data_IF_551174977199
#
_entry.id   IF_551174977199
#
_cell.length_a   1.000
_cell.length_b   1.000
_cell.length_c   1.000
_cell.angle_alpha   90.00
_cell.angle_beta   90.00
_cell.angle_gamma   90.00
#
_symmetry.space_group_name_H-M   'P 1'
#
loop_
_entity.id
_entity.type
_entity.pdbx_description
1 polymer ?
#
# COMPACT_ATOMS: atom_id res chain seq x y z
N UNK A 1 16.88 -5.70 -22.28
CA UNK A 1 16.49 -5.61 -20.81
C UNK A 1 15.33 -6.64 -20.93
N UNK A 2 15.53 -7.39 -19.42
CA UNK A 2 14.04 -8.10 -19.58
C UNK A 2 13.53 -7.66 -18.34
N UNK A 3 11.86 -7.58 -18.66
CA UNK A 3 11.41 -6.67 -18.16
C UNK A 3 9.85 -7.81 -17.23
N UNK A 4 9.96 -7.76 -16.47
CA UNK A 4 8.69 -8.39 -15.84
C UNK A 4 7.67 -7.94 -15.66
N UNK A 5 6.28 -7.69 -16.29
CA UNK A 5 5.01 -7.11 -15.49
C UNK A 5 4.36 -7.89 -14.59
N UNK A 6 4.16 -7.79 -13.01
CA UNK A 6 3.68 -8.43 -12.37
C UNK A 6 1.81 -7.55 -12.44
N UNK A 7 1.16 -8.49 -12.89
CA UNK A 7 -0.24 -8.35 -13.24
C UNK A 7 -0.85 -9.42 -12.46
N UNK A 8 -2.02 -8.56 -12.04
CA UNK A 8 -3.22 -9.24 -11.22
C UNK A 8 -4.71 -9.29 -11.72
N UNK A 9 -5.54 -10.64 -11.42
CA UNK A 9 -6.51 -10.67 -11.84
C UNK A 9 -7.44 -10.37 -10.76
N UNK A 10 -8.28 -9.21 -10.76
CA UNK A 10 -9.18 -8.80 -9.87
C UNK A 10 -11.06 -9.07 -10.35
N UNK A 11 -11.82 -8.98 -9.10
CA UNK A 11 -13.32 -8.89 -10.03
C UNK A 11 -13.94 -7.53 -10.13
N UNK A 12 -14.28 -7.26 -10.93
CA UNK A 12 -14.95 -6.22 -11.56
C UNK A 12 -15.71 -5.76 -10.43
N UNK A 13 -15.09 -4.25 -9.83
CA UNK A 13 -15.68 -3.36 -8.83
C UNK A 13 -16.83 -2.97 -9.19
N UNK A 14 -17.36 -3.19 -9.78
CA UNK A 14 -19.18 -2.86 -10.08
C UNK A 14 -19.71 -3.67 -10.15
N UNK A 15 -19.72 -5.19 -10.10
CA UNK A 15 -20.15 -6.34 -10.18
C UNK A 15 -20.18 -6.71 -8.82
N UNK A 16 -19.89 -6.24 -7.91
CA UNK A 16 -19.44 -6.95 -6.49
C UNK A 16 -21.38 -7.05 -5.86
N UNK A 17 -21.20 -7.79 -4.99
CA UNK A 17 -22.37 -7.58 -4.04
C UNK A 17 -21.83 -7.93 -2.31
N UNK A 18 -22.51 -7.63 -1.74
CA UNK A 18 -22.70 -7.87 -0.29
C UNK A 18 -23.51 -8.59 0.55
N UNK A 19 -23.52 -9.36 0.84
CA UNK A 19 -24.70 -10.39 1.58
C UNK A 19 -24.96 -9.95 2.68
N UNK A 20 -26.05 -9.14 2.89
CA UNK A 20 -25.99 -8.67 4.47
C UNK A 20 -26.83 -9.60 5.39
N UNK A 21 -27.28 -10.99 5.00
CA UNK A 21 -27.69 -11.92 5.79
C UNK A 21 -26.24 -12.76 6.51
N UNK A 22 -25.63 -12.80 5.23
CA UNK A 22 -24.63 -13.73 5.26
C UNK A 22 -23.09 -12.92 6.31
N UNK A 23 -23.21 -11.99 5.86
CA UNK A 23 -22.07 -10.87 6.25
C UNK A 23 -20.61 -10.80 5.25
N UNK A 24 -20.82 -11.68 4.06
CA UNK A 24 -19.76 -12.00 3.38
C UNK A 24 -20.05 -11.12 2.18
N UNK A 25 -19.03 -11.78 0.86
CA UNK A 25 -19.10 -11.09 -0.24
C UNK A 25 -19.56 -11.97 -1.17
N UNK A 26 -20.79 -11.68 -2.26
CA UNK A 26 -21.13 -12.57 -3.10
C UNK A 26 -19.82 -12.80 -4.39
N UNK A 27 -19.04 -13.95 -4.28
CA UNK A 27 -18.08 -14.15 -5.51
C UNK A 27 -18.44 -15.24 -6.43
N UNK A 28 -19.64 -15.65 -6.55
CA UNK A 28 -20.07 -16.55 -7.41
C UNK A 28 -20.51 -15.65 -8.68
N UNK A 29 -20.19 -16.03 -9.70
CA UNK A 29 -20.76 -15.17 -11.16
C UNK A 29 -20.05 -13.76 -11.21
N UNK A 30 -19.14 -13.21 -10.28
CA UNK A 30 -18.67 -11.92 -10.48
C UNK A 30 -17.56 -11.93 -11.52
N UNK A 31 -17.59 -11.33 -12.74
CA UNK A 31 -16.89 -11.43 -13.85
C UNK A 31 -15.64 -10.70 -13.49
N UNK A 32 -14.48 -11.33 -13.47
CA UNK A 32 -12.94 -11.35 -13.42
C UNK A 32 -12.26 -10.50 -14.43
N UNK A 33 -11.86 -9.34 -14.35
CA UNK A 33 -10.53 -8.92 -15.59
C UNK A 33 -8.92 -8.62 -14.91
N UNK A 34 -8.29 -8.68 -15.61
CA UNK A 34 -6.81 -7.78 -15.89
C UNK A 34 -7.19 -6.59 -15.13
N UNK A 35 -6.64 -6.17 -14.05
CA UNK A 35 -6.64 -4.89 -13.01
C UNK A 35 -5.57 -3.64 -14.23
N UNK A 36 -6.66 -2.70 -13.95
CA UNK A 36 -6.30 -1.76 -14.91
C UNK A 36 -5.27 -0.97 -15.42
N UNK A 37 -4.48 -0.47 -14.11
CA UNK A 37 -3.23 -0.13 -13.81
C UNK A 37 -2.15 -1.40 -14.20
N UNK A 38 -2.61 -2.29 -14.28
CA UNK A 38 -1.50 -3.74 -14.60
C UNK A 38 -1.58 -3.49 -16.26
N UNK A 39 -2.62 -3.60 -16.85
CA UNK A 39 -2.42 -3.53 -18.07
C UNK A 39 -1.65 -2.13 -19.13
N UNK A 40 -1.40 -1.06 -17.90
CA UNK A 40 -0.65 0.08 -17.96
C UNK A 40 0.81 -0.31 -17.80
N UNK A 41 1.08 -1.28 -17.34
CA UNK A 41 2.63 -1.85 -16.98
C UNK A 41 3.06 -2.67 -18.07
N UNK A 42 2.28 -2.95 -18.90
CA UNK A 42 2.39 -4.05 -19.67
C UNK A 42 2.57 -3.45 -20.88
N UNK A 43 1.60 -2.51 -21.18
CA UNK A 43 1.79 -1.30 -22.12
C UNK A 43 3.18 -0.79 -22.15
N UNK A 44 3.33 -0.21 -21.11
CA UNK A 44 4.77 0.51 -20.95
C UNK A 44 5.88 -0.58 -21.25
N UNK A 45 5.67 -1.81 -20.71
CA UNK A 45 6.87 -2.54 -20.88
C UNK A 45 7.30 -3.05 -22.61
N UNK A 46 5.96 -2.81 -23.33
CA UNK A 46 5.72 -3.42 -24.28
C UNK A 46 6.21 -1.91 -25.58
N UNK A 47 6.01 -0.97 -25.28
CA UNK A 47 6.47 0.01 -25.52
C UNK A 47 8.12 0.26 -25.64
N UNK A 48 8.53 -0.01 -24.29
CA UNK A 48 10.49 0.17 -24.18
C UNK A 48 11.26 -1.30 -24.69
N UNK A 49 10.33 -2.27 -25.08
CA UNK A 49 10.90 -3.11 -25.16
C UNK A 49 10.77 -3.05 -27.08
N UNK A 50 10.07 -2.53 -27.35
CA UNK A 50 10.00 -1.71 -28.78
C UNK A 50 11.23 -0.79 -29.38
N UNK A 51 11.36 -0.32 -28.25
CA UNK A 51 12.64 0.66 -28.42
C UNK A 51 14.07 0.36 -28.22
N UNK A 52 14.07 -0.04 -27.18
CA UNK A 52 15.16 -0.68 -26.64
C UNK A 52 16.15 -2.09 -26.83
N UNK A 53 14.71 -2.88 -27.25
CA UNK A 53 14.72 -4.50 -27.72
C UNK A 53 14.73 -5.30 -26.34
N UNK A 54 14.93 -6.49 -26.20
CA UNK A 54 14.70 -7.46 -25.11
C UNK A 54 13.21 -7.83 -25.22
N UNK A 55 13.11 -8.69 -23.80
CA UNK A 55 11.75 -9.62 -23.36
C UNK A 55 10.93 -9.19 -22.27
N UNK A 56 9.48 -8.90 -22.42
CA UNK A 56 8.51 -8.75 -21.76
C UNK A 56 7.64 -9.64 -21.23
N UNK A 57 8.21 -10.48 -19.88
CA UNK A 57 7.16 -11.24 -19.14
C UNK A 57 6.43 -10.88 -18.35
N UNK A 58 5.00 -11.23 -18.74
CA UNK A 58 3.66 -11.11 -17.82
C UNK A 58 3.91 -12.32 -16.45
N UNK A 59 3.88 -11.56 -15.51
CA UNK A 59 3.81 -12.49 -14.29
C UNK A 59 2.84 -12.54 -13.38
N UNK A 60 1.93 -13.58 -12.85
CA UNK A 60 0.76 -13.97 -11.87
C UNK A 60 1.03 -14.47 -10.66
N UNK A 61 0.54 -14.24 -9.47
CA UNK A 61 0.44 -15.51 -8.82
C UNK A 61 -1.48 -15.50 -8.34
N UNK A 62 -2.33 -16.20 -8.71
CA UNK A 62 -3.37 -16.71 -8.11
C UNK A 62 -3.87 -18.24 -8.62
N UNK A 63 -5.33 -18.26 -8.13
CA UNK A 63 -5.53 -19.55 -8.65
C UNK A 63 -5.97 -19.67 -10.56
N UNK A 64 -6.07 -21.13 -10.92
CA UNK A 64 -5.96 -21.28 -12.23
C UNK A 64 -6.61 -20.60 -13.34
N UNK A 65 -7.72 -20.01 -12.51
CA UNK A 65 -8.51 -18.78 -13.82
C UNK A 65 -7.50 -17.47 -13.89
N UNK A 66 -6.50 -17.11 -13.12
CA UNK A 66 -5.70 -16.21 -13.73
C UNK A 66 -5.14 -16.01 -14.78
N UNK A 67 -5.03 -17.19 -15.35
CA UNK A 67 -4.36 -17.11 -16.78
C UNK A 67 -5.38 -16.47 -17.90
N UNK A 68 -6.44 -16.12 -17.63
CA UNK A 68 -7.30 -15.71 -18.49
C UNK A 68 -6.87 -14.27 -18.56
N UNK A 69 -6.27 -13.98 -17.23
CA UNK A 69 -5.01 -12.33 -17.22
C UNK A 69 -4.49 -12.31 -17.81
N UNK A 70 -3.77 -13.19 -17.71
CA UNK A 70 -1.84 -13.80 -18.68
C UNK A 70 -2.40 -13.68 -20.25
N UNK A 71 -3.24 -14.09 -20.59
CA UNK A 71 -3.93 -13.97 -21.87
C UNK A 71 -4.12 -12.62 -22.57
N UNK A 72 -5.21 -11.98 -21.90
CA UNK A 72 -4.95 -10.42 -21.80
C UNK A 72 -3.24 -9.79 -21.84
N UNK A 73 -2.63 -10.04 -21.22
CA UNK A 73 -1.21 -9.68 -20.82
C UNK A 73 -0.43 -10.15 -22.12
N UNK A 74 -0.52 -10.97 -22.88
CA UNK A 74 0.11 -11.85 -24.08
C UNK A 74 -0.71 -10.48 -25.61
N UNK A 75 -2.46 -10.39 -25.28
CA UNK A 75 -2.65 -9.40 -26.40
C UNK A 75 -2.11 -8.07 -26.47
N UNK A 76 -1.73 -7.49 -25.09
CA UNK A 76 -1.11 -6.13 -24.64
C UNK A 76 0.13 -6.34 -25.13
N UNK A 77 0.92 -7.18 -25.56
CA UNK A 77 1.85 -6.84 -25.99
C UNK A 77 3.43 -7.69 -24.42
N UNK A 78 2.58 -8.46 -23.96
CA UNK A 78 3.79 -9.49 -23.35
C UNK A 78 4.52 -10.67 -24.60
N UNK A 79 5.94 -11.11 -23.87
CA UNK A 79 6.18 -11.99 -25.49
C UNK A 79 5.75 -13.48 -24.34
N UNK A 80 5.94 -13.51 -23.13
CA UNK A 80 5.42 -14.85 -22.58
C UNK A 80 5.07 -14.58 -21.40
N UNK A 81 4.60 -15.70 -20.71
CA UNK A 81 4.10 -15.59 -19.21
C UNK A 81 4.52 -16.55 -18.18
N UNK A 82 4.48 -15.92 -16.82
CA UNK A 82 4.40 -16.65 -15.99
C UNK A 82 3.34 -16.93 -14.77
N UNK A 83 2.90 -18.32 -14.68
CA UNK A 83 1.79 -18.15 -14.05
C UNK A 83 2.16 -19.05 -11.98
N UNK A 84 2.48 -18.38 -11.37
CA UNK A 84 2.80 -18.77 -10.00
C UNK A 84 1.62 -19.02 -8.99
N UNK A 85 0.89 -20.60 -9.42
CA UNK A 85 -0.10 -21.37 -8.96
C UNK A 85 0.15 -22.49 -8.39
N UNK A 86 -0.16 -22.22 -6.74
CA UNK A 86 0.17 -23.45 -6.16
C UNK A 86 -0.89 -23.12 -4.65
N UNK A 87 -1.57 -23.87 -4.50
CA UNK A 87 -1.98 -24.25 -3.06
C UNK A 87 -1.56 -23.71 -1.52
N UNK A 88 -0.30 -23.71 -1.48
CA UNK A 88 0.78 -23.02 -0.51
C UNK A 88 0.92 -21.44 -0.67
N UNK A 89 0.08 -21.08 -2.02
CA UNK A 89 0.62 -19.35 -2.44
C UNK A 89 -1.27 -18.75 -1.64
N UNK A 90 -1.98 -19.36 -1.15
CA UNK A 90 -3.49 -18.88 -0.99
C UNK A 90 -3.43 -18.09 0.26
N UNK A 91 -4.30 -17.17 0.11
CA UNK A 91 -4.69 -16.21 1.29
C UNK A 91 -3.29 -15.83 1.90
N UNK A 92 -2.56 -15.16 0.94
CA UNK A 92 -1.00 -14.50 1.80
C UNK A 92 -1.58 -12.72 0.99
N UNK A 93 -1.00 -12.38 2.16
CA UNK A 93 -1.02 -10.66 2.75
C UNK A 93 -0.18 -10.08 1.52
N UNK A 94 0.38 -8.81 1.56
CA UNK A 94 1.13 -8.05 0.83
C UNK A 94 2.30 -8.67 1.28
N UNK A 95 2.85 -8.62 2.49
CA UNK A 95 4.12 -9.81 2.45
C UNK A 95 4.14 -10.49 2.02
N UNK A 96 3.65 -11.67 2.44
CA UNK A 96 3.73 -13.07 1.75
C UNK A 96 3.85 -13.20 -0.08
N UNK A 97 2.93 -12.58 -0.70
CA UNK A 97 2.94 -11.91 -1.80
C UNK A 97 4.05 -11.67 -2.60
N UNK A 98 4.54 -10.67 -1.69
CA UNK A 98 5.90 -9.85 -2.54
C UNK A 98 7.06 -10.65 -2.23
N UNK A 99 7.44 -11.02 -0.78
CA UNK A 99 7.87 -12.07 -0.56
C UNK A 99 8.42 -13.46 -1.45
N UNK A 100 6.60 -14.34 -2.43
CA UNK A 100 6.77 -14.97 -3.33
C UNK A 100 6.72 -14.09 -4.96
N UNK A 101 6.91 -13.37 -5.08
CA UNK A 101 6.76 -12.62 -6.26
C UNK A 101 8.09 -12.16 -6.32
N UNK A 102 8.99 -11.48 -5.09
CA UNK A 102 10.55 -11.59 -5.01
C UNK A 102 11.56 -13.11 -5.20
N UNK A 103 10.82 -14.35 -4.83
CA UNK A 103 11.97 -15.02 -5.10
C UNK A 103 11.15 -15.49 -6.93
N UNK A 104 10.44 -15.44 -7.55
CA UNK A 104 9.87 -16.00 -8.63
C UNK A 104 10.76 -14.69 -9.42
N UNK A 105 10.80 -13.67 -9.20
CA UNK A 105 11.34 -12.58 -10.13
C UNK A 105 13.02 -12.79 -10.32
N UNK A 106 14.18 -13.43 -9.16
CA UNK A 106 15.13 -13.44 -8.67
C UNK A 106 15.35 -15.23 -9.70
N UNK A 107 14.23 -15.74 -9.84
CA UNK A 107 14.66 -17.05 -11.10
C UNK A 107 14.55 -17.01 -12.34
N UNK A 108 13.73 -15.99 -12.34
CA UNK A 108 13.46 -15.57 -13.89
C UNK A 108 14.52 -14.33 -14.14
N UNK A 109 15.04 -13.69 -13.82
CA UNK A 109 16.17 -12.69 -13.54
C UNK A 109 15.69 -11.26 -14.32
N UNK A 110 15.30 -10.86 -14.01
CA UNK A 110 14.06 -9.73 -14.55
C UNK A 110 15.89 -8.33 -14.43
N UNK A 111 15.51 -7.68 -15.20
CA UNK A 111 16.37 -6.58 -15.08
C UNK A 111 15.30 -4.61 -14.56
N UNK A 112 14.20 -5.20 -15.11
CA UNK A 112 13.26 -4.18 -14.39
C UNK A 112 11.90 -5.14 -14.05
N UNK A 113 11.30 -4.52 -13.07
CA UNK A 113 9.87 -5.09 -12.52
C UNK A 113 8.60 -3.44 -13.08
N UNK A 114 7.82 -3.73 -13.80
CA UNK A 114 6.92 -3.05 -13.81
C UNK A 114 4.93 -3.49 -13.29
N UNK A 115 4.56 -2.51 -12.41
CA UNK A 115 3.34 -3.17 -12.56
C UNK A 115 2.52 -1.81 -12.25
N UNK A 116 1.02 -2.13 -11.89
CA UNK A 116 0.25 -0.98 -11.58
C UNK A 116 0.55 -0.40 -10.24
N UNK A 117 0.25 0.67 -10.26
CA UNK A 117 0.45 1.33 -9.23
C UNK A 117 -0.55 0.71 -7.51
N UNK A 118 -1.59 0.02 -7.79
CA UNK A 118 -2.39 -0.50 -6.95
C UNK A 118 -3.20 -1.45 -7.97
N UNK A 119 -4.14 -2.46 -7.38
CA UNK A 119 -4.97 -3.00 -7.63
C UNK A 119 -6.75 -2.28 -6.65
N UNK A 120 -7.52 -3.03 -8.23
CA UNK A 120 -9.04 -1.70 -7.59
C UNK A 120 -9.37 -2.59 -6.49
N UNK A 121 -9.53 -3.83 -6.20
CA UNK A 121 -9.89 -4.79 -5.33
C UNK A 121 -9.22 -4.52 -3.43
N UNK A 122 -7.98 -4.54 -3.26
CA UNK A 122 -7.42 -4.33 -2.33
C UNK A 122 -6.84 -2.96 -1.75
N UNK A 123 -6.38 -2.32 -2.54
CA UNK A 123 -5.87 -0.89 -3.18
C UNK A 123 -5.04 -0.86 -1.80
N UNK A 124 -3.80 -1.81 -1.54
CA UNK A 124 -2.86 -1.75 -0.90
C UNK A 124 -2.06 -0.56 -0.76
N UNK A 125 -1.49 -0.32 -2.30
CA UNK A 125 -0.37 0.06 -2.95
C UNK A 125 0.74 -0.64 -2.22
N UNK A 126 1.08 -1.63 -1.67
CA UNK A 126 2.16 -2.08 -0.80
C UNK A 126 3.29 -3.08 -1.72
N UNK A 127 2.36 -3.79 -2.63
CA UNK A 127 3.54 -4.91 -2.61
C UNK A 127 4.28 -4.67 -3.57
N UNK A 128 4.62 -3.46 -5.14
CA UNK A 128 6.30 -3.34 -5.56
C UNK A 128 6.60 -2.61 -4.68
N UNK A 129 6.63 -1.67 -3.38
CA UNK A 129 7.32 -1.25 -2.93
C UNK A 129 8.17 -2.51 -2.01
N UNK A 130 6.93 -3.28 -1.20
CA UNK A 130 8.24 -4.75 -0.77
C UNK A 130 8.63 -5.57 -1.93
N UNK A 131 8.22 -6.20 -2.81
CA UNK A 131 8.98 -6.86 -3.50
C UNK A 131 10.39 -6.07 -3.59
N UNK A 132 10.44 -4.69 -4.38
CA UNK A 132 11.92 -3.78 -4.36
C UNK A 132 12.82 -3.75 -2.61
N UNK A 133 12.12 -4.32 -1.73
CA UNK A 133 12.72 -4.11 -0.56
C UNK A 133 13.21 -5.93 -0.69
N UNK A 134 12.75 -6.78 -0.91
CA UNK A 134 13.00 -8.08 -0.60
C UNK A 134 14.29 -8.29 -1.64
N UNK A 135 13.89 -7.77 -3.20
CA UNK A 135 14.96 -7.62 -3.86
C UNK A 135 16.01 -6.76 -3.43
N UNK A 136 16.05 -5.88 -2.81
CA UNK A 136 17.16 -4.73 -2.23
C UNK A 136 17.41 -3.83 -3.80
N UNK A 137 15.99 -3.79 -4.67
CA UNK A 137 16.29 -2.98 -5.62
C UNK A 137 16.03 -1.57 -5.85
N UNK A 138 16.20 -0.93 -6.39
CA UNK A 138 15.99 0.96 -6.47
C UNK A 138 14.48 0.26 -6.97
N UNK A 139 13.36 1.81 -6.30
CA UNK A 139 12.42 1.93 -6.71
C UNK A 139 12.03 3.55 -6.98
N UNK A 140 10.75 3.38 -7.70
CA UNK A 140 9.87 4.47 -7.75
C UNK A 140 8.74 4.20 -8.36
N UNK A 141 7.59 4.90 -7.55
CA UNK A 141 5.89 4.36 -7.71
C UNK A 141 5.72 5.57 -8.50
N UNK A 142 4.02 5.12 -8.72
CA UNK A 142 3.69 6.77 -9.22
C UNK A 142 4.23 7.07 -10.60
N UNK A 143 4.81 6.48 -11.31
CA UNK A 143 5.34 6.60 -12.84
C UNK A 143 4.16 7.22 -13.74
N UNK A 144 4.23 8.24 -14.36
CA UNK A 144 3.33 8.49 -15.62
C UNK A 144 3.89 8.39 -16.67
N UNK A 145 5.47 8.28 -16.63
CA UNK A 145 6.06 7.24 -18.26
C UNK A 145 7.67 7.24 -17.47
N UNK A 146 8.13 6.32 -18.20
CA UNK A 146 8.64 5.28 -18.17
C UNK A 146 9.91 5.17 -19.54
N UNK A 147 11.21 5.66 -19.81
CA UNK A 147 11.60 6.24 -21.07
C UNK A 147 13.08 5.88 -20.35
N UNK A 148 13.66 5.21 -21.78
CA UNK A 148 15.03 5.02 -21.40
C UNK A 148 15.94 6.36 -22.41
N UNK A 149 16.75 6.86 -21.37
CA UNK A 149 17.63 8.66 -21.45
C UNK A 149 19.21 7.77 -21.35
N UNK A 150 19.64 7.74 -22.47
CA UNK A 150 20.99 8.06 -21.99
C UNK A 150 21.80 6.71 -21.72
N UNK A 151 21.12 5.29 -21.81
CA UNK A 151 21.27 3.97 -21.12
C UNK A 151 21.19 3.96 -19.58
N UNK A 152 19.89 5.03 -19.06
CA UNK A 152 19.00 5.12 -17.97
C UNK A 152 17.91 5.02 -18.37
N UNK A 153 17.34 4.79 -16.93
CA UNK A 153 15.93 4.71 -16.99
C UNK A 153 15.25 6.21 -16.01
N UNK A 154 14.11 6.74 -16.83
CA UNK A 154 14.18 7.92 -16.66
C UNK A 154 12.59 8.18 -16.03
N UNK A 155 12.13 7.93 -14.90
CA UNK A 155 10.62 7.83 -14.06
C UNK A 155 10.26 9.14 -14.12
N UNK A 156 8.92 9.91 -15.34
CA UNK A 156 8.43 11.15 -14.79
C UNK A 156 7.21 10.79 -13.68
N UNK A 157 7.10 11.30 -12.30
CA UNK A 157 6.31 10.51 -11.26
C UNK A 157 5.39 11.40 -10.96
N UNK A 158 4.31 11.49 -10.80
CA UNK A 158 2.90 12.10 -10.00
C UNK A 158 3.54 12.30 -8.02
N UNK A 159 4.28 13.37 -7.98
CA UNK A 159 4.24 13.39 -6.59
C UNK A 159 3.15 14.11 -5.70
N UNK A 160 3.13 14.50 -4.22
CA UNK A 160 1.77 15.29 -3.97
C UNK A 160 1.88 16.76 -4.06
N UNK A 161 3.38 17.21 -4.57
CA UNK A 161 3.61 19.05 -4.91
C UNK A 161 3.39 19.14 -6.23
N UNK A 162 3.71 18.60 -7.21
CA UNK A 162 3.49 18.04 -8.47
C UNK A 162 4.20 17.10 -8.90
N UNK A 163 4.77 17.51 -10.30
CA UNK A 163 5.37 16.53 -11.11
C UNK A 163 7.10 16.28 -10.97
N UNK A 164 7.42 15.13 -10.68
CA UNK A 164 9.06 14.82 -10.21
C UNK A 164 9.39 14.18 -11.25
N UNK A 165 11.23 13.89 -11.63
CA UNK A 165 11.90 13.45 -12.74
C UNK A 165 12.76 13.00 -11.71
N UNK A 166 12.98 11.31 -11.70
CA UNK A 166 13.91 10.41 -11.79
C UNK A 166 14.23 10.06 -12.20
N UNK A 167 15.96 9.95 -11.56
CA UNK A 167 16.66 8.90 -13.09
C UNK A 167 17.39 7.77 -11.96
N UNK A 168 17.23 6.29 -12.60
CA UNK A 168 17.05 5.01 -11.45
C UNK A 168 18.22 4.10 -12.73
N UNK A 169 19.38 3.82 -12.03
CA UNK A 169 19.93 2.66 -11.93
C UNK A 169 18.89 1.33 -11.79
N UNK A 170 19.47 0.43 -13.17
CA UNK A 170 19.04 -0.90 -13.13
C UNK A 170 20.09 -2.24 -12.35
N UNK A 171 19.42 -2.90 -11.67
CA UNK A 171 17.50 -3.16 -11.35
C UNK A 171 17.01 -2.34 -10.76
N UNK A 172 15.60 -2.40 -11.22
CA UNK A 172 15.03 -1.43 -10.52
C UNK A 172 13.37 -2.18 -10.69
N UNK A 173 12.35 -1.65 -9.75
CA UNK A 173 11.45 -2.28 -9.52
C UNK A 173 10.15 -0.63 -9.62
N UNK A 174 9.26 -0.40 -10.53
CA UNK A 174 8.58 0.65 -10.64
C UNK A 174 7.43 0.48 -10.57
N UNK A 175 6.41 1.52 -10.17
CA UNK A 175 4.79 1.57 -10.91
C UNK A 175 4.57 2.75 -11.25
N UNK A 176 3.47 2.44 -12.20
CA UNK A 176 3.14 3.23 -13.23
C UNK A 176 1.27 3.52 -12.86
N UNK A 177 1.14 4.73 -13.07
CA UNK A 177 -0.70 5.23 -12.43
C UNK A 177 -1.01 5.63 -14.17
N UNK A 178 -0.37 5.73 -15.34
CA UNK A 178 -1.50 6.30 -16.25
C UNK A 178 -0.73 5.73 -17.36
N UNK A 179 -1.80 5.48 -18.59
CA UNK A 179 -1.95 4.82 -19.62
C UNK A 179 -0.87 5.24 -20.05
N UNK A 180 0.19 4.36 -21.20
CA UNK A 180 1.46 5.02 -22.09
C UNK A 180 0.38 5.21 -23.18
N UNK A 181 0.88 7.16 -23.83
CA UNK A 181 0.27 7.67 -25.27
C UNK A 181 0.26 6.57 -26.26
N UNK A 182 -1.15 7.00 -26.88
CA UNK A 182 -1.13 5.42 -28.04
C UNK A 182 -0.87 4.18 -28.08
N UNK A 183 -1.36 4.01 -26.59
CA UNK A 183 -1.43 2.81 -26.05
C UNK A 183 -3.24 1.99 -26.34
N UNK A 184 -3.41 0.82 -27.10
CA UNK A 184 -4.95 0.34 -27.35
C UNK A 184 -5.05 -0.77 -25.92
N UNK A 185 -5.60 -0.58 -24.71
CA UNK A 185 -5.69 -1.72 -23.56
C UNK A 185 -6.88 -2.47 -23.53
N UNK A 186 -7.98 -1.89 -24.28
CA UNK A 186 -9.04 -2.97 -24.50
C UNK A 186 -9.10 -3.65 -25.93
N UNK A 187 -8.83 -4.89 -25.23
CA UNK A 187 -7.67 -6.12 -26.10
C UNK A 187 -8.78 -7.63 -26.04
N UNK A 188 -9.10 -8.37 -27.02
CA UNK A 188 -9.62 -9.47 -26.66
C UNK A 188 -8.15 -10.28 -26.28
N UNK A 189 -8.19 -11.51 -24.99
CA UNK A 189 -7.45 -12.33 -24.49
C UNK A 189 -6.75 -13.32 -25.74
N UNK A 190 -5.38 -13.46 -25.65
CA UNK A 190 -5.06 -14.26 -26.60
C UNK A 190 -5.37 -15.22 -26.67
N UNK A 191 -5.20 -15.85 -27.92
CA UNK A 191 -5.22 -17.88 -27.64
C UNK A 191 -4.53 -18.71 -27.67
N UNK A 192 -2.87 -17.80 -27.86
CA UNK A 192 -1.85 -18.48 -28.19
C UNK A 192 -0.88 -17.78 -27.58
N UNK A 193 0.03 -18.23 -27.45
CA UNK A 193 1.36 -17.81 -26.29
C UNK A 193 1.85 -19.10 -25.63
N UNK A 194 3.07 -18.68 -25.10
CA UNK A 194 3.73 -19.43 -24.13
C UNK A 194 3.35 -18.89 -22.56
N UNK A 195 2.50 -19.86 -21.75
CA UNK A 195 2.99 -20.03 -20.16
C UNK A 195 3.21 -20.80 -19.55
N UNK A 196 4.15 -20.41 -18.69
CA UNK A 196 5.08 -21.04 -17.92
C UNK A 196 4.32 -21.44 -16.28
N UNK A 197 3.95 -22.48 -15.87
CA UNK A 197 3.20 -22.66 -14.31
C UNK A 197 4.40 -23.01 -13.80
N UNK A 198 4.25 -22.02 -12.56
CA UNK A 198 5.31 -22.49 -11.42
C UNK A 198 4.30 -22.66 -9.86
N UNK A 199 5.06 -23.51 -9.31
CA UNK A 199 4.52 -24.05 -7.66
C UNK A 199 5.34 -23.78 -7.14
N UNK A 200 5.07 -23.80 -5.77
CA UNK A 200 6.13 -23.54 -4.84
C UNK A 200 7.34 -24.52 -4.53
N UNK A 201 7.48 -25.60 -5.46
CA UNK A 201 8.57 -26.51 -5.71
C UNK A 201 9.40 -26.09 -6.67
N UNK A 202 8.90 -25.26 -7.21
CA UNK A 202 9.40 -24.66 -8.44
C UNK A 202 10.29 -23.69 -7.75
N UNK A 203 10.16 -23.02 -6.95
CA UNK A 203 10.81 -21.34 -6.11
C UNK A 203 11.31 -22.23 -5.10
N UNK A 204 11.34 -22.91 -4.65
CA UNK A 204 11.43 -23.05 -3.48
C UNK A 204 11.88 -24.97 -3.03
N UNK A 205 13.06 -26.04 -3.39
CA UNK A 205 12.49 -27.49 -4.29
C UNK A 205 12.75 -28.18 -2.45
N UNK A 206 12.29 -27.59 -1.33
CA UNK A 206 12.24 -27.82 -0.01
C UNK A 206 10.84 -27.45 0.40
N UNK A 207 9.86 -27.11 -0.27
CA UNK A 207 8.84 -26.26 -0.07
C UNK A 207 7.67 -27.22 0.47
N UNK A 208 7.15 -27.36 1.30
CA UNK A 208 6.16 -28.48 2.48
C UNK A 208 4.78 -27.30 2.68
N UNK A 209 4.08 -28.51 2.79
CA UNK A 209 2.53 -28.13 3.67
C UNK A 209 2.76 -27.36 4.80
N UNK A 210 2.15 -25.84 4.77
CA UNK A 210 2.44 -25.13 6.01
C UNK A 210 3.49 -24.21 6.24
N UNK A 211 4.28 -24.23 5.15
CA UNK A 211 5.95 -23.35 4.94
C UNK A 211 5.37 -21.91 5.33
N UNK A 212 6.29 -21.40 5.97
CA UNK A 212 6.29 -20.02 6.44
C UNK A 212 6.94 -19.25 5.77
N UNK A 213 7.18 -19.32 4.68
CA UNK A 213 7.32 -18.90 3.28
C UNK A 213 6.35 -17.78 2.75
N UNK A 214 5.22 -18.79 2.62
CA UNK A 214 4.11 -18.61 1.50
C UNK A 214 2.67 -18.30 2.21
N UNK A 215 1.78 -17.72 1.16
CA UNK A 215 0.60 -18.26 1.50
C UNK A 215 0.21 -17.07 3.05
N UNK A 216 -1.21 -17.78 3.72
CA UNK A 216 -1.27 -17.20 5.36
C UNK A 216 -0.96 -17.81 5.92
N UNK A 217 0.10 -18.23 6.16
CA UNK A 217 1.17 -19.14 7.15
C UNK A 217 2.73 -18.14 7.32
N UNK A 218 2.53 -17.44 6.04
CA UNK A 218 3.86 -16.82 6.42
C UNK A 218 3.04 -14.90 6.15
N UNK A 219 2.22 -14.69 6.64
CA UNK A 219 1.17 -13.78 6.12
C UNK A 219 1.20 -12.91 7.53
N UNK A 220 1.40 -11.91 7.84
CA UNK A 220 1.86 -11.21 8.99
C UNK A 220 0.08 -10.72 9.76
N UNK A 221 -0.64 -10.19 8.47
CA UNK A 221 -1.77 -9.65 8.42
C UNK A 221 -3.02 -10.08 8.21
N UNK A 222 -4.57 -10.29 8.61
CA UNK A 222 -5.45 -11.11 8.49
C UNK A 222 -6.85 -10.39 8.52
N UNK A 223 -7.57 -10.45 7.47
CA UNK A 223 -8.77 -9.64 7.58
C UNK A 223 -9.67 -10.72 8.12
N UNK A 224 -10.56 -10.23 9.43
CA UNK A 224 -11.29 -10.57 10.04
C UNK A 224 -12.32 -10.28 10.19
N UNK A 225 -13.17 -9.59 9.26
CA UNK A 225 -14.22 -9.37 8.92
C UNK A 225 -14.18 -8.33 8.16
N UNK A 226 -15.36 -7.93 6.92
CA UNK A 226 -16.06 -7.72 5.97
C UNK A 226 -17.24 -7.05 6.06
N UNK A 227 -17.48 -5.27 5.98
CA UNK A 227 -18.40 -4.43 6.38
C UNK A 227 -19.04 -3.69 5.00
N UNK A 228 -20.45 -4.13 4.57
CA UNK A 228 -20.94 -3.01 3.91
C UNK A 228 -20.84 -1.86 4.35
N UNK A 229 -20.40 -0.76 3.67
CA UNK A 229 -20.25 1.01 3.98
C UNK A 229 -20.93 1.47 3.45
N UNK A 230 -21.30 0.57 2.17
CA UNK A 230 -22.78 1.70 1.37
C UNK A 230 -23.17 3.36 1.87
N UNK A 231 -22.66 4.36 1.38
CA UNK A 231 -23.27 5.08 1.88
C UNK A 231 -24.79 5.60 1.39
N UNK A 232 -25.88 5.75 2.74
CA UNK A 232 -27.11 6.42 2.66
C UNK A 232 -26.61 7.99 2.15
N UNK A 233 -26.45 8.34 0.91
CA UNK A 233 -26.33 9.60 0.67
C UNK A 233 -27.76 10.64 0.28
N UNK A 234 -28.16 11.26 1.85
CA UNK A 234 -29.21 12.31 0.69
C UNK A 234 -28.81 12.87 0.00
N UNK A 235 -29.40 12.64 -1.43
CA UNK A 235 -29.27 14.08 -2.56
C UNK A 235 -30.31 14.86 -2.54
N UNK A 236 -29.76 16.25 -2.14
CA UNK A 236 -30.15 17.52 -2.42
C UNK A 236 -29.94 18.42 -3.62
N UNK A 237 -30.97 18.18 -4.46
CA UNK A 237 -31.13 18.57 -6.09
C UNK A 237 -31.02 20.21 -5.99
N UNK A 238 -30.22 21.20 -6.21
CA UNK A 238 -29.93 22.34 -6.30
C UNK A 238 -30.31 22.91 -7.56
N UNK A 239 -31.45 23.56 -8.04
CA UNK A 239 -31.05 24.28 -9.76
C UNK A 239 -31.06 25.92 -9.54
N UNK A 240 -30.91 26.32 -8.37
CA UNK A 240 -30.30 27.82 -8.04
C UNK A 240 -28.69 27.34 -7.07
N UNK A 241 -27.35 27.98 -8.35
CA UNK A 241 -26.24 28.23 -7.63
C UNK A 241 -26.03 28.66 -6.44
N UNK A 242 -26.96 29.78 -5.56
CA UNK A 242 -26.83 30.03 -4.43
C UNK A 242 -27.34 29.64 -3.65
N UNK A 243 -28.70 28.93 -3.73
CA UNK A 243 -29.18 28.50 -2.24
C UNK A 243 -28.01 26.97 -2.43
N UNK A 244 -27.65 26.25 -3.29
CA UNK A 244 -26.90 25.02 -3.22
C UNK A 244 -25.59 26.07 -2.69
N UNK A 245 -24.49 26.59 -3.20
CA UNK A 245 -23.52 27.26 -2.29
C UNK A 245 -23.76 27.42 -0.27
N UNK A 246 -24.99 28.11 -0.20
CA UNK A 246 -25.41 28.23 0.89
C UNK A 246 -25.56 26.80 1.67
N UNK A 247 -26.39 25.71 1.15
CA UNK A 247 -26.37 24.43 1.73
C UNK A 247 -24.81 24.23 1.69
N UNK A 248 -23.97 24.11 1.34
CA UNK A 248 -22.42 23.89 1.21
C UNK A 248 -21.91 24.10 2.04
N UNK A 249 -22.12 25.61 2.79
CA UNK A 249 -21.62 26.42 3.78
C UNK A 249 -21.82 25.62 4.91
N UNK A 250 -23.71 25.66 4.92
CA UNK A 250 -24.46 24.90 6.49
C UNK A 250 -23.62 23.90 6.34
N UNK A 251 -23.58 22.72 5.78
CA UNK A 251 -22.78 20.99 5.71
C UNK A 251 -21.63 21.34 6.39
N UNK A 252 -20.89 22.17 6.10
CA UNK A 252 -19.51 22.69 6.69
C UNK A 252 -19.13 22.66 7.76
N UNK A 253 -20.89 23.66 8.73
CA UNK A 253 -20.21 24.42 9.66
C UNK A 253 -20.55 22.73 11.11
N UNK A 254 -21.70 22.16 10.66
CA UNK A 254 -22.57 20.90 11.23
C UNK A 254 -21.56 19.50 11.11
N UNK A 255 -21.04 19.50 12.17
CA UNK A 255 -20.12 17.71 12.67
C UNK A 255 -19.64 17.44 13.93
N UNK A 256 -20.55 16.72 14.47
CA UNK A 256 -19.83 16.55 16.14
C UNK A 256 -19.55 14.81 15.64
N UNK A 257 -18.78 13.83 15.85
CA UNK A 257 -18.21 12.60 15.82
C UNK A 257 -19.20 11.60 16.99
N UNK A 258 -19.56 10.67 16.57
CA UNK A 258 -20.39 9.51 17.58
C UNK A 258 -19.27 8.71 18.13
N UNK A 259 -20.33 8.38 19.44
CA UNK A 259 -19.22 7.52 20.23
C UNK A 259 -19.77 5.64 19.96
N UNK A 260 -18.64 4.67 20.27
CA UNK A 260 -19.15 3.88 20.33
C UNK A 260 -18.68 2.93 21.10
N UNK A 261 -19.26 1.91 21.87
CA UNK A 261 -19.08 0.74 22.68
C UNK A 261 -19.37 -0.62 22.48
N UNK A 262 -17.97 -1.35 22.66
CA UNK A 262 -18.00 -3.14 23.28
C UNK A 262 -17.37 -4.16 23.63
N UNK A 263 -17.51 -5.02 24.30
CA UNK A 263 -16.29 -6.19 25.30
C UNK A 263 -15.81 -6.84 24.58
N UNK A 264 -14.90 -7.57 25.09
CA UNK A 264 -13.08 -8.59 24.56
C UNK A 264 -13.84 -10.03 24.47
N UNK A 265 -12.72 -10.63 23.64
CA UNK A 265 -12.05 -11.61 24.63
C UNK A 265 -10.69 -11.59 23.90
N UNK A 266 -9.27 -12.53 24.69
CA UNK A 266 -7.63 -12.37 24.47
C UNK A 266 -7.42 -13.44 23.06
N UNK A 267 -5.96 -13.17 22.46
CA UNK A 267 -4.72 -12.42 22.95
C UNK A 267 -3.78 -12.78 21.93
N UNK A 268 -2.33 -12.23 21.94
CA UNK A 268 -1.50 -12.76 20.50
C UNK A 268 -0.71 -12.82 21.32
N UNK A 269 0.03 -13.74 21.18
CA UNK A 269 1.93 -14.42 21.28
C UNK A 269 2.58 -13.83 20.13
N UNK A 270 3.71 -13.45 19.97
CA UNK A 270 4.99 -13.61 21.37
C UNK A 270 5.87 -12.27 20.99
N UNK A 271 5.75 -11.74 21.84
CA UNK A 271 6.59 -10.84 22.52
C UNK A 271 6.52 -9.61 22.43
N UNK A 272 6.40 -8.52 24.08
CA UNK A 272 5.55 -7.01 23.48
C UNK A 272 6.86 -6.49 23.37
N UNK A 273 6.91 -5.16 22.55
CA UNK A 273 7.52 -4.23 22.50
C UNK A 273 8.25 -3.56 23.32
N UNK A 274 9.39 -3.00 23.64
CA UNK A 274 9.68 -2.36 24.75
C UNK A 274 8.95 -1.31 25.76
N UNK A 275 7.86 -0.88 24.66
CA UNK A 275 6.55 0.07 25.34
C UNK A 275 5.60 -0.33 24.67
N UNK A 276 4.50 0.54 24.96
CA UNK A 276 3.09 0.23 24.45
C UNK A 276 2.64 1.83 23.92
N UNK A 277 3.91 2.07 22.92
CA UNK A 277 3.66 3.57 22.50
C UNK A 277 2.82 3.83 21.14
N UNK A 278 2.43 4.83 21.10
CA UNK A 278 1.41 4.84 19.57
C UNK A 278 2.28 6.02 18.71
N UNK A 279 3.09 5.81 18.09
CA UNK A 279 4.20 6.12 16.86
C UNK A 279 3.23 6.94 15.85
N UNK A 280 3.31 8.39 15.35
CA UNK A 280 2.95 8.66 14.33
C UNK A 280 3.94 9.58 13.16
N UNK A 281 4.45 8.58 12.03
CA UNK A 281 5.54 9.58 11.18
C UNK A 281 5.18 10.95 11.22
N UNK A 282 5.51 12.44 11.13
CA UNK A 282 5.16 13.52 10.32
C UNK A 282 6.19 13.37 9.28
N UNK A 283 5.14 13.88 8.18
CA UNK A 283 5.85 14.43 7.05
C UNK A 283 5.37 15.75 7.02
N UNK A 284 6.53 16.72 6.64
CA UNK A 284 6.60 18.26 6.58
C UNK A 284 6.63 18.69 5.49
N UNK A 285 5.35 19.89 4.99
CA UNK A 285 5.09 20.93 3.74
C UNK A 285 5.96 21.93 4.47
N UNK A 286 6.61 22.52 3.37
CA UNK A 286 7.49 24.26 3.72
C UNK A 286 7.85 24.28 4.91
N UNK A 287 8.42 22.89 5.35
CA UNK A 287 9.00 22.67 6.80
C UNK A 287 7.91 22.35 8.42
N UNK A 288 6.45 23.06 7.82
CA UNK A 288 5.39 22.75 8.74
C UNK A 288 5.12 20.98 8.73
N UNK A 289 4.34 20.74 10.05
CA UNK A 289 3.98 19.60 10.15
C UNK A 289 2.79 19.60 9.20
N UNK A 290 2.53 18.67 7.72
CA UNK A 290 1.30 18.59 6.95
C UNK A 290 -0.17 18.04 7.80
N UNK A 291 -1.14 18.58 7.75
CA UNK A 291 -2.49 18.16 8.51
C UNK A 291 -2.47 16.70 8.74
N UNK A 292 -2.62 15.90 8.26
CA UNK A 292 -2.17 14.20 7.89
C UNK A 292 -1.42 14.46 8.62
N UNK A 293 -0.57 14.44 9.33
CA UNK A 293 0.85 14.51 10.18
C UNK A 293 -0.03 14.60 11.87
N UNK A 294 -0.62 16.18 11.66
CA UNK A 294 -1.60 16.27 13.00
C UNK A 294 -2.74 15.22 13.26
N UNK A 295 -3.42 15.39 12.11
CA UNK A 295 -4.42 13.77 12.62
C UNK A 295 -4.10 13.24 13.26
N UNK A 296 -3.11 12.76 12.39
CA UNK A 296 -2.33 11.00 12.88
C UNK A 296 -1.73 10.99 14.60
N UNK A 297 -1.20 12.54 14.96
CA UNK A 297 -1.14 12.54 16.52
C UNK A 297 -2.18 12.26 17.08
N UNK A 298 -2.88 13.14 16.67
CA UNK A 298 -4.81 13.26 17.59
C UNK A 298 -5.44 11.93 17.78
N UNK A 299 -5.17 11.11 16.91
CA UNK A 299 -5.64 9.73 16.51
C UNK A 299 -4.41 8.77 17.21
N UNK A 300 -3.24 9.01 17.48
CA UNK A 300 -2.15 8.60 18.33
C UNK A 300 -2.13 8.73 19.52
N UNK A 301 -3.02 9.95 19.97
CA UNK A 301 -3.12 10.11 21.24
C UNK A 301 -4.35 9.13 21.61
N UNK A 302 -5.74 9.05 21.24
CA UNK A 302 -6.40 8.19 21.58
C UNK A 302 -6.03 6.75 21.77
N UNK A 303 -4.87 6.28 20.70
CA UNK A 303 -4.58 4.71 20.73
C UNK A 303 -3.73 4.64 22.35
N UNK A 304 -2.57 5.47 22.11
CA UNK A 304 -1.82 5.53 23.17
C UNK A 304 -2.29 5.47 24.42
N UNK A 305 -3.42 6.49 24.94
CA UNK A 305 -4.08 6.07 26.03
C UNK A 305 -5.20 5.54 26.48
N UNK A 306 -5.31 4.04 25.53
CA UNK A 306 -6.20 2.43 25.18
C UNK A 306 -5.18 1.71 25.61
N UNK A 307 -3.74 2.20 25.16
CA UNK A 307 -2.62 1.47 25.17
C UNK A 307 -1.89 1.71 26.66
N UNK A 308 -2.06 2.72 27.46
CA UNK A 308 -1.43 2.81 28.65
C UNK A 308 0.30 3.55 28.20
N UNK A 309 0.09 3.81 27.37
CA UNK A 309 1.82 3.91 26.57
C UNK A 309 1.61 5.70 26.49
N UNK A 310 2.90 6.17 25.66
CA UNK A 310 2.80 7.36 25.38
C UNK A 310 2.60 7.83 23.81
N UNK A 311 1.80 8.69 23.17
CA UNK A 311 1.78 9.56 22.05
C UNK A 311 3.29 10.15 21.47
N UNK A 312 3.79 9.71 20.29
CA UNK A 312 5.32 9.90 20.06
C UNK A 312 4.91 10.15 18.47
N UNK A 313 6.15 11.29 18.52
CA UNK A 313 5.65 12.22 16.87
C UNK A 313 7.43 11.62 16.42
N UNK A 314 7.33 10.94 15.23
CA UNK A 314 8.24 9.97 14.71
C UNK A 314 8.81 11.45 13.63
N UNK A 315 10.22 12.29 14.00
CA UNK A 315 10.28 13.13 12.19
C UNK A 315 11.44 12.45 11.73
N UNK A 316 11.54 12.39 10.16
CA UNK A 316 12.83 12.15 9.65
C UNK A 316 13.04 13.53 9.00
N UNK A 317 14.15 14.30 8.49
CA UNK A 317 14.77 15.09 7.67
C UNK A 317 15.64 15.59 8.04
N UNK A 318 16.15 17.18 7.85
CA UNK A 318 17.22 17.85 8.63
C UNK A 318 16.63 19.18 8.69
N UNK A 319 17.20 19.77 9.63
CA UNK A 319 16.56 21.22 10.64
C UNK A 319 15.87 21.06 11.33
N UNK A 320 15.03 20.14 11.92
CA UNK A 320 13.52 19.66 12.63
C UNK A 320 12.90 20.08 14.16
N UNK A 321 13.92 21.45 13.95
CA UNK A 321 13.45 22.09 15.72
C UNK A 321 12.24 22.64 15.66
N UNK A 322 11.81 23.64 14.72
CA UNK A 322 10.99 24.58 14.69
C UNK A 322 9.67 23.30 13.93
N UNK A 323 9.57 22.57 13.31
CA UNK A 323 8.79 21.31 12.91
C UNK A 323 8.53 20.39 14.99
N UNK A 324 9.81 19.95 15.45
CA UNK A 324 9.91 19.37 16.71
C UNK A 324 8.90 20.00 17.62
N UNK A 325 9.22 21.06 18.23
CA UNK A 325 8.44 22.53 19.19
C UNK A 325 7.30 22.25 18.21
N UNK A 326 6.69 21.94 16.96
CA UNK A 326 5.25 22.60 16.36
C UNK A 326 4.53 21.01 17.16
N UNK A 327 5.11 20.02 17.12
CA UNK A 327 4.49 18.88 16.95
C UNK A 327 4.12 18.34 18.42
N UNK A 328 5.36 19.13 19.51
CA UNK A 328 4.83 18.97 20.38
C UNK A 328 3.46 19.67 21.14
N UNK A 329 3.34 20.82 20.53
CA UNK A 329 2.19 21.52 21.04
C UNK A 329 1.07 20.93 19.97
N UNK A 330 0.84 19.93 19.31
CA UNK A 330 -0.04 18.84 18.94
C UNK A 330 -0.46 17.73 19.50
N UNK A 331 -0.06 17.74 20.14
CA UNK A 331 -0.41 16.41 21.47
C UNK A 331 1.14 15.46 21.44
N UNK A 332 2.21 15.87 20.59
CA UNK A 332 3.08 14.61 21.08
C UNK A 332 3.59 14.61 22.20
N UNK A 333 3.51 13.84 22.77
CA UNK A 333 4.46 13.27 24.41
C UNK A 333 5.74 13.49 24.21
N UNK A 334 6.19 12.91 23.38
CA UNK A 334 7.52 12.51 23.09
C UNK A 334 7.63 12.78 21.58
N UNK A 335 9.32 13.47 21.69
CA UNK A 335 9.34 13.62 19.76
C UNK A 335 11.02 13.08 19.20
N UNK A 336 10.69 11.78 18.36
CA UNK A 336 11.74 10.94 17.82
C UNK A 336 12.28 12.17 16.73
N UNK A 337 13.27 12.42 17.17
CA UNK A 337 14.50 13.10 15.41
C UNK A 337 15.17 12.26 15.17
N UNK A 338 15.18 11.77 13.72
CA UNK A 338 16.27 11.35 13.02
C UNK A 338 16.27 12.21 12.26
N UNK A 339 17.99 13.69 12.69
CA UNK A 339 18.00 14.31 11.36
C UNK A 339 19.40 14.31 11.26
N UNK A 340 19.43 14.15 9.61
CA UNK A 340 20.43 14.07 8.43
C UNK A 340 20.60 14.66 7.55
N UNK A 341 22.05 15.32 6.88
CA UNK A 341 21.57 16.12 5.76
C UNK A 341 21.32 15.50 5.14
N UNK A 342 21.70 13.78 4.96
CA UNK A 342 20.78 12.84 3.83
C UNK A 342 19.66 13.04 3.28
N UNK A 343 18.60 13.47 4.54
CA UNK A 343 17.29 13.29 4.54
C UNK A 343 16.57 14.77 4.29
N UNK A 344 17.75 15.62 3.72
CA UNK A 344 17.25 17.04 3.62
C UNK A 344 16.18 17.22 2.35
N UNK A 345 16.55 15.79 1.34
CA UNK A 345 15.73 15.75 0.32
C UNK A 345 14.96 14.81 0.05
N UNK A 346 13.79 14.48 -0.33
CA UNK A 346 13.00 13.43 -0.23
C UNK A 346 13.89 12.19 -1.33
N UNK A 347 14.42 11.18 -0.78
CA UNK A 347 14.57 10.24 -1.61
C UNK A 347 13.92 8.66 -0.73
N UNK A 348 13.21 8.16 -1.57
CA UNK A 348 12.64 6.94 -1.60
C UNK A 348 13.28 5.91 0.00
N UNK A 349 14.85 5.32 -0.76
CA UNK A 349 15.46 4.51 -0.26
C UNK A 349 16.50 5.01 1.02
N UNK A 350 16.66 6.22 0.81
CA UNK A 350 17.38 6.98 2.24
C UNK A 350 16.21 7.07 3.10
N UNK A 351 15.23 7.62 2.93
CA UNK A 351 14.05 7.62 3.83
C UNK A 351 13.68 6.80 4.20
N UNK A 352 13.30 5.15 3.97
CA UNK A 352 12.80 3.78 3.86
C UNK A 352 13.97 3.49 4.91
N UNK A 353 15.02 3.33 4.77
CA UNK A 353 16.56 2.86 5.23
C UNK A 353 16.39 3.51 6.33
N UNK A 354 16.28 4.91 6.76
CA UNK A 354 16.18 5.88 8.31
C UNK A 354 14.65 5.34 8.40
N UNK A 355 13.70 4.98 8.69
CA UNK A 355 12.84 4.38 9.39
C UNK A 355 13.13 3.19 10.00
N UNK A 356 13.68 2.40 8.85
CA UNK A 356 13.75 0.95 9.23
C UNK A 356 15.07 1.09 10.48
N UNK A 357 16.14 1.47 10.73
CA UNK A 357 16.82 1.60 11.56
C UNK A 357 16.12 2.08 12.99
N UNK A 358 14.98 3.54 12.80
CA UNK A 358 14.43 3.78 14.31
C UNK A 358 13.63 2.60 14.76
N UNK A 359 12.95 2.10 13.55
CA UNK A 359 12.02 0.66 14.03
C UNK A 359 12.84 -0.37 14.67
N UNK A 360 13.90 -0.42 13.94
CA UNK A 360 14.61 -1.76 14.54
C UNK A 360 15.58 -1.35 16.01
N UNK A 361 15.90 -0.08 16.42
CA UNK A 361 16.07 0.16 17.62
C UNK A 361 15.39 0.82 18.16
N UNK A 362 14.14 1.15 18.17
CA UNK A 362 13.40 2.13 19.02
C UNK A 362 11.86 0.89 19.22
N UNK A 363 11.67 -0.10 18.21
CA UNK A 363 10.41 -1.10 18.53
C UNK A 363 9.30 -0.19 19.10
N UNK A 364 8.72 0.73 18.46
CA UNK A 364 7.13 0.83 19.11
C UNK A 364 6.10 -0.39 18.64
N UNK A 365 5.09 0.09 19.30
CA UNK A 365 4.14 -0.93 19.40
C UNK A 365 3.34 -0.71 18.19
N UNK A 366 2.77 0.67 17.80
CA UNK A 366 2.09 0.98 16.62
C UNK A 366 2.64 2.09 16.46
N UNK A 367 2.75 2.00 14.49
CA UNK A 367 3.60 2.97 14.13
C UNK A 367 2.01 3.42 12.87
N UNK A 368 2.11 4.56 12.84
CA UNK A 368 0.79 5.29 12.29
C UNK A 368 1.92 6.04 11.00
N UNK A 369 1.69 5.94 9.59
CA UNK A 369 2.11 6.86 8.51
C UNK A 369 0.80 7.54 7.33
N UNK A 370 1.53 8.57 7.29
CA UNK A 370 0.43 9.09 6.15
C UNK A 370 0.14 8.47 5.07
N UNK A 371 -0.88 8.06 4.67
CA UNK A 371 -0.78 7.66 3.08
C UNK A 371 -0.93 8.35 1.69
N UNK A 372 -0.14 9.08 2.09
CA UNK A 372 0.54 10.69 0.94
C UNK A 372 1.41 9.48 0.39
N UNK A 373 2.02 10.06 -1.13
CA UNK A 373 3.12 9.33 -1.92
C UNK A 373 4.26 8.92 -1.79
N UNK A 374 4.49 9.57 -0.27
CA UNK A 374 6.07 10.19 0.27
C UNK A 374 5.36 8.54 1.47
N UNK A 375 4.28 8.27 1.81
CA UNK A 375 4.28 7.74 3.17
C UNK A 375 4.10 5.92 2.18
N UNK A 376 3.35 6.04 1.05
CA UNK A 376 3.40 4.97 0.40
C UNK A 376 4.63 4.51 -0.81
N UNK A 377 5.50 5.13 -0.45
CA UNK A 377 6.60 4.66 -0.58
C UNK A 377 7.64 3.88 0.26
N UNK A 378 8.28 4.93 1.36
CA UNK A 378 8.89 4.47 2.59
C UNK A 378 8.39 3.08 3.53
N UNK A 379 7.35 3.59 3.70
CA UNK A 379 6.25 2.70 4.87
C UNK A 379 6.15 1.47 4.39
N UNK A 380 5.47 1.15 2.96
CA UNK A 380 5.66 -0.60 2.86
C UNK A 380 7.17 -0.62 2.71
N UNK A 381 8.18 0.30 1.83
CA UNK A 381 9.93 -0.43 1.62
C UNK A 381 9.83 -0.68 2.95
N UNK A 382 9.96 -0.25 3.69
CA UNK A 382 10.48 -0.54 5.41
C UNK A 382 9.95 -1.41 5.85
N UNK A 383 8.54 -2.22 5.86
CA UNK A 383 7.78 -2.87 6.20
C UNK A 383 8.25 -4.15 5.95
N UNK A 384 8.74 -3.93 4.35
CA UNK A 384 9.09 -5.45 3.93
C UNK A 384 10.32 -5.75 3.99
N UNK A 385 11.72 -4.73 4.27
CA UNK A 385 12.52 -5.40 4.82
C UNK A 385 12.71 -5.49 6.24
N UNK A 386 11.83 -5.27 6.79
CA UNK A 386 11.66 -5.67 8.16
C UNK A 386 11.04 -6.85 8.78
N UNK A 387 10.36 -7.39 7.59
CA UNK A 387 8.97 -8.13 7.41
C UNK A 387 7.92 -7.65 8.44
N UNK A 388 7.62 -6.74 8.46
CA UNK A 388 6.50 -6.41 9.07
C UNK A 388 5.25 -6.22 8.93
N UNK A 389 4.15 -6.72 9.15
CA UNK A 389 2.78 -6.70 8.86
C UNK A 389 2.29 -5.22 8.62
N UNK A 390 1.46 -4.91 7.96
CA UNK A 390 1.54 -3.27 7.47
C UNK A 390 -0.30 -3.21 7.09
N UNK A 391 -1.30 -2.33 7.28
CA UNK A 391 -2.26 -2.46 6.67
C UNK A 391 -2.16 -0.70 6.26
N UNK A 392 -2.67 -1.07 4.45
CA UNK A 392 -2.14 0.25 3.51
C UNK A 392 -3.40 0.87 3.71
N UNK A 393 -3.60 2.43 3.68
CA UNK A 393 -5.03 2.82 3.47
C UNK A 393 -6.05 3.19 4.04
N UNK A 394 -5.41 3.16 5.77
CA UNK A 394 -6.88 3.08 6.40
C UNK A 394 -7.95 4.40 6.49
N UNK A 395 -9.41 3.96 6.72
CA UNK A 395 -9.60 5.31 7.09
C UNK A 395 -10.29 4.97 8.71
N UNK A 396 -10.05 4.47 9.80
CA UNK A 396 -10.21 4.33 11.08
C UNK A 396 -9.09 3.44 11.62
N UNK A 397 -8.93 3.30 12.94
CA UNK A 397 -7.96 2.44 13.88
C UNK A 397 -8.54 2.76 15.17
N UNK A 398 -8.28 1.44 15.60
CA UNK A 398 -8.29 1.29 16.79
C UNK A 398 -7.80 0.67 17.97
N UNK A 399 -7.54 0.24 19.16
CA UNK A 399 -6.87 -0.90 19.96
C UNK A 399 -7.81 -2.12 20.38
N UNK A 400 -7.61 -3.29 20.13
CA UNK A 400 -8.45 -3.94 20.85
C UNK A 400 -8.22 -4.50 22.23
N UNK A 401 -9.00 -5.52 23.15
CA UNK A 401 -8.48 -5.85 24.69
C UNK A 401 -7.35 -6.25 25.08
N UNK A 402 -6.46 -6.87 23.81
CA UNK A 402 -5.35 -7.68 23.82
C UNK A 402 -3.95 -6.55 23.45
N UNK A 403 -3.97 -4.98 23.49
CA UNK A 403 -3.39 -4.05 22.49
C UNK A 403 -3.09 -4.04 20.96
N UNK A 404 -4.13 -4.84 20.57
CA UNK A 404 -3.13 -4.67 18.72
C UNK A 404 -4.55 -3.97 18.64
N UNK A 405 -3.76 -3.52 16.85
CA UNK A 405 -4.06 -2.50 15.86
C UNK A 405 -5.36 -3.13 15.31
N UNK A 406 -6.58 -2.73 15.69
CA UNK A 406 -7.67 -3.23 14.67
C UNK A 406 -7.45 -2.13 13.33
N UNK A 407 -7.70 -2.33 12.14
CA UNK A 407 -7.37 -1.45 11.01
C UNK A 407 -8.41 -1.80 10.08
N UNK A 408 -9.19 -0.19 9.98
CA UNK A 408 -10.27 -0.33 8.95
C UNK A 408 -9.82 0.39 7.98
N UNK A 409 -10.06 -0.51 7.07
CA UNK A 409 -9.48 -0.42 5.54
C UNK A 409 -10.80 -0.54 4.25
N UNK A 410 -10.94 0.35 3.45
CA UNK A 410 -12.18 0.61 2.16
C UNK A 410 -11.44 -0.38 1.38
N UNK A 411 -12.18 -1.37 0.61
CA UNK A 411 -11.96 -2.05 -0.33
C UNK A 411 -13.23 -1.39 -1.73
N UNK A 412 -12.44 -2.24 -3.11
CA UNK A 412 -13.23 -2.55 -4.22
C UNK A 412 -14.17 -1.49 -4.31
N UNK A 413 -13.79 0.17 -4.59
CA UNK A 413 -13.71 1.12 -4.83
C UNK A 413 -14.31 2.20 -3.31
N UNK A 414 -14.45 1.76 -2.67
CA UNK A 414 -14.62 2.16 -1.20
C UNK A 414 -16.46 2.16 -0.50
N UNK A 415 -17.14 1.13 -1.39
CA UNK A 415 -18.06 0.44 -0.86
C UNK A 415 -18.16 -0.64 0.21
N UNK A 416 -17.11 -1.24 0.56
CA UNK A 416 -16.80 -2.04 1.06
C UNK A 416 -15.30 -1.83 2.35
N UNK A 417 -15.68 -1.96 3.73
CA UNK A 417 -14.60 -1.58 4.59
C UNK A 417 -14.17 -3.20 4.94
N UNK A 418 -13.12 -3.57 5.10
CA UNK A 418 -12.17 -4.51 5.74
C UNK A 418 -11.59 -4.45 6.97
N UNK A 419 -11.79 -4.89 7.99
CA UNK A 419 -11.42 -4.91 9.16
C UNK A 419 -10.31 -5.92 8.90
N UNK A 420 -9.10 -5.26 9.61
CA UNK A 420 -7.45 -6.11 9.96
C UNK A 420 -7.20 -6.01 10.66
N UNK A 421 -6.29 -7.25 10.94
CA UNK A 421 -5.30 -6.93 12.16
C UNK A 421 -4.25 -7.53 11.37
N UNK A 422 -2.57 -6.85 12.39
CA UNK A 422 -1.57 -7.48 12.30
C UNK A 422 -1.13 -8.44 13.77
N UNK A 423 -0.09 -9.25 13.24
CA UNK A 423 0.37 -10.14 13.58
C UNK A 423 1.89 -9.99 14.30
N UNK A 424 2.52 -8.57 13.42
CA UNK A 424 3.95 -8.40 14.27
C UNK A 424 3.94 -7.39 15.02
N UNK A 425 5.32 -6.82 16.05
CA UNK A 425 5.30 -5.89 16.60
C UNK A 425 6.27 -5.10 15.78
N UNK A 426 6.78 -3.53 15.76
CA UNK A 426 5.69 -2.98 15.85
C UNK A 426 4.25 -3.58 14.67
N UNK A 427 2.90 -2.53 14.92
CA UNK A 427 2.36 -2.75 14.14
C UNK A 427 1.73 -1.70 13.16
N UNK A 428 1.97 -1.71 11.78
CA UNK A 428 1.79 -0.52 10.89
C UNK A 428 0.59 -0.23 10.15
N UNK A 429 0.38 1.06 9.85
CA UNK A 429 -0.63 1.20 9.45
C UNK A 429 -0.44 2.29 8.33
N UNK A 430 -0.85 2.74 7.22
CA UNK A 430 -0.57 3.69 6.40
C UNK A 430 -2.23 4.77 6.92
N UNK A 431 -2.55 5.92 6.81
CA UNK A 431 -3.91 6.05 6.90
C UNK A 431 -3.84 7.30 5.98
N UNK A 432 -5.58 7.57 5.46
CA UNK A 432 -5.89 8.49 4.97
C UNK A 432 -6.14 9.79 5.03
N UNK A 433 -5.59 11.01 4.62
CA UNK A 433 -5.93 12.00 4.85
C UNK A 433 -7.64 12.50 5.06
N UNK A 434 -7.48 13.09 6.31
CA UNK A 434 -9.10 13.82 6.29
C UNK A 434 -10.09 12.60 7.28
N UNK A 435 -9.50 11.82 7.62
CA UNK A 435 -10.28 10.90 8.49
C UNK A 435 -10.43 11.36 9.99
N UNK A 436 -9.40 12.00 10.41
CA UNK A 436 -9.36 12.57 11.86
C UNK A 436 -9.47 14.21 11.71
N UNK A 437 -9.72 14.45 12.99
CA UNK A 437 -9.43 16.16 13.53
C UNK A 437 -8.06 16.26 13.92
N UNK A 438 -6.89 17.16 13.86
CA UNK A 438 -5.78 17.46 14.46
C UNK A 438 -6.85 18.08 15.86
N UNK A 439 -5.41 17.53 17.15
CA UNK A 439 -5.88 18.77 17.92
C UNK A 439 -5.52 19.99 18.36
N UNK A 440 -6.54 21.13 18.27
CA UNK A 440 -5.99 22.31 18.83
C UNK A 440 -3.95 22.59 19.38
N UNK A 441 -3.34 23.13 18.79
CA UNK A 441 -2.54 23.94 20.20
C UNK A 441 -2.41 23.91 20.59
N UNK A 442 -1.61 23.57 21.90
CA UNK A 442 -1.42 24.23 23.40
C UNK A 442 -0.58 25.53 23.41
N UNK A 443 -0.63 25.96 23.83
CA UNK A 443 0.05 26.88 24.53
C UNK A 443 1.38 26.53 25.78
N UNK A 444 2.65 26.91 25.11
CA UNK A 444 3.97 26.42 25.64
C UNK A 444 3.62 24.40 26.11
#
# INVERSE_FOLDING_TARGET
>A
MKIVCLVKQIPRPDAIEFDEETKALKREGVPLELNRFDAYAVAHAARLREEEGGEVVAMTMGPPQAEEALRTALALGADRCVHLSDRLFAVADTLGTSRTLAMAIRKEGADLVLCGRKTLDSETWQVPPEVAAFLGWAQVTNALSLDAVGGKLQARRLGNEGEEVYELDLPAVCTVAAQPEGAVLDVEPSANGQIDVWAAADLVPDAKPGDRRFGQTGSPTRVLAVRDVSPERAQELFTDPAAAAARVRELLEERPAPETSWEKPERLGEQPGASYDSWSLVELVEGRPARVSLELLAKGRELAGKLGGKNVALLLGHGLDDAAREVARHGAEEVVVADDPALAEYEPIVWAGALAEVLRRERPHVLLIPSTSRGRDYGPRAAGELELGMTGDCVDLGIDRAGRLIQFKPAYGGNIVSVIMGATTPQLATVRPRMFEPLDPRDG
#
